data_IF_137343101179
#
_entry.id   IF_137343101179
#
_cell.length_a   1.000
_cell.length_b   1.000
_cell.length_c   1.000
_cell.angle_alpha   90.00
_cell.angle_beta   90.00
_cell.angle_gamma   90.00
#
_symmetry.space_group_name_H-M   'P 1'
#
loop_
_entity.id
_entity.type
_entity.pdbx_description
1 polymer ?
#
# COMPACT_ATOMS: atom_id res chain seq x y z
N UNK A 1 -5.46 1.73 -16.03
CA UNK A 1 -5.54 2.85 -17.34
C UNK A 1 -5.00 4.21 -17.08
N UNK A 2 -4.84 4.63 -18.06
CA UNK A 2 -4.18 6.64 -18.46
C UNK A 2 -5.50 6.98 -18.67
N UNK A 3 -5.96 8.73 -18.02
CA UNK A 3 -6.79 9.58 -18.50
C UNK A 3 -5.76 10.44 -19.87
N UNK A 4 -5.95 10.28 -20.71
CA UNK A 4 -5.63 10.85 -22.09
C UNK A 4 -6.07 12.02 -22.12
N UNK A 5 -5.61 13.37 -22.24
CA UNK A 5 -5.47 14.97 -22.03
C UNK A 5 -5.28 15.31 -23.49
N UNK A 6 -5.53 15.94 -24.49
CA UNK A 6 -4.70 16.90 -25.08
C UNK A 6 -4.26 18.02 -24.49
N UNK A 7 -3.08 18.62 -24.85
CA UNK A 7 -2.18 19.90 -24.45
C UNK A 7 -2.20 20.29 -25.51
N UNK A 8 -2.37 21.97 -26.02
CA UNK A 8 -2.50 22.19 -27.03
C UNK A 8 -2.37 21.04 -28.23
N UNK A 9 -1.02 20.44 -29.23
CA UNK A 9 -1.36 19.90 -30.21
C UNK A 9 -0.39 18.29 -29.82
N UNK A 10 -0.12 17.90 -28.46
CA UNK A 10 0.23 17.09 -28.24
C UNK A 10 -0.77 15.92 -27.05
N UNK A 11 -0.57 14.82 -27.12
CA UNK A 11 -1.34 13.87 -26.26
C UNK A 11 -0.17 14.03 -25.04
N UNK A 12 -1.17 14.05 -24.04
CA UNK A 12 -0.32 13.83 -22.68
C UNK A 12 -1.23 13.24 -21.85
N UNK A 13 -1.42 13.15 -20.44
CA UNK A 13 -1.94 11.84 -19.66
C UNK A 13 -1.90 12.64 -18.32
N UNK A 14 -3.28 12.80 -17.29
CA UNK A 14 -3.10 12.85 -16.25
C UNK A 14 -2.12 11.67 -15.26
N UNK A 15 -1.40 12.30 -14.26
CA UNK A 15 -0.68 11.48 -13.82
C UNK A 15 -1.31 10.56 -12.57
N UNK A 16 -0.51 9.44 -12.93
CA UNK A 16 -1.47 7.95 -12.28
C UNK A 16 -0.30 7.74 -10.81
N UNK A 17 0.60 8.42 -10.65
CA UNK A 17 1.37 8.30 -9.46
C UNK A 17 2.96 8.72 -9.66
N UNK A 18 3.17 9.58 -8.65
CA UNK A 18 4.84 10.08 -8.99
C UNK A 18 5.48 9.27 -9.11
N UNK A 19 5.42 7.89 -8.80
CA UNK A 19 6.85 6.76 -8.62
C UNK A 19 8.02 7.01 -9.07
N UNK A 20 8.16 7.30 -10.71
CA UNK A 20 9.32 7.46 -10.88
C UNK A 20 10.01 7.99 -10.52
N UNK A 21 9.98 9.69 -10.07
CA UNK A 21 10.53 10.66 -10.02
C UNK A 21 10.50 10.34 -8.39
N UNK A 22 10.03 10.43 -7.17
CA UNK A 22 10.38 10.08 -5.85
C UNK A 22 11.39 9.00 -6.34
N UNK A 23 11.37 8.27 -6.55
CA UNK A 23 12.58 6.68 -6.70
C UNK A 23 13.77 7.38 -7.24
N UNK A 24 14.00 8.65 -8.46
CA UNK A 24 15.21 9.26 -8.66
C UNK A 24 15.13 10.11 -7.57
N UNK A 25 14.33 10.70 -7.02
CA UNK A 25 14.79 11.51 -6.41
C UNK A 25 15.50 11.15 -5.31
N UNK A 26 15.63 10.05 -4.32
CA UNK A 26 15.79 8.99 -3.53
C UNK A 26 17.38 9.02 -3.74
N UNK A 27 17.99 9.16 -4.76
CA UNK A 27 19.49 9.60 -4.84
C UNK A 27 19.83 10.59 -4.34
N UNK A 28 19.08 11.54 -4.17
CA UNK A 28 20.05 12.83 -3.56
C UNK A 28 19.51 13.32 -2.19
N UNK A 29 18.27 12.50 -2.32
CA UNK A 29 17.72 13.09 -0.47
C UNK A 29 17.53 12.04 0.04
N UNK A 30 17.42 10.91 -0.57
CA UNK A 30 17.39 9.23 0.03
C UNK A 30 16.34 9.43 0.91
N UNK A 31 15.39 10.68 1.75
CA UNK A 31 13.77 10.29 1.60
C UNK A 31 13.29 11.44 1.03
N UNK A 32 12.20 10.76 0.14
CA UNK A 32 11.09 11.16 -0.63
C UNK A 32 10.02 11.69 0.13
N UNK A 33 8.66 12.35 -0.03
CA UNK A 33 7.38 12.24 -0.06
C UNK A 33 6.57 13.23 -0.62
N UNK A 34 5.28 12.73 -1.28
CA UNK A 34 4.67 13.66 -2.19
C UNK A 34 3.09 13.85 -1.65
N UNK A 35 2.73 14.76 -1.72
CA UNK A 35 0.94 14.73 -1.78
C UNK A 35 0.31 15.26 -2.94
N UNK A 36 -0.46 14.70 -3.85
CA UNK A 36 -0.15 15.24 -4.88
C UNK A 36 -1.30 14.41 -5.65
N UNK A 37 -2.58 15.14 -6.14
CA UNK A 37 -3.45 14.38 -6.85
C UNK A 37 -2.81 13.20 -7.82
N UNK A 38 -3.73 12.03 -7.61
CA UNK A 38 -3.97 11.09 -8.64
C UNK A 38 -4.93 10.56 -9.75
N UNK A 39 -4.64 10.47 -11.28
CA UNK A 39 -5.73 9.79 -11.51
C UNK A 39 -5.49 8.75 -12.37
N UNK A 40 -6.77 7.41 -11.97
CA UNK A 40 -6.79 6.23 -12.50
C UNK A 40 -7.89 6.08 -13.20
N UNK A 41 -7.51 5.80 -14.74
CA UNK A 41 -8.84 5.40 -15.26
C UNK A 41 -9.21 3.76 -14.74
N UNK A 42 -9.44 3.44 -13.82
CA UNK A 42 -9.84 2.34 -13.30
C UNK A 42 -11.08 1.56 -13.73
N UNK A 43 -11.60 0.39 -14.93
CA UNK A 43 -12.50 -0.21 -15.09
C UNK A 43 -13.98 -0.67 -13.94
N UNK A 44 -13.44 -0.18 -12.84
CA UNK A 44 -13.93 -0.98 -11.67
C UNK A 44 -14.77 0.38 -11.10
N UNK A 45 -15.78 0.06 -10.58
CA UNK A 45 -16.72 0.85 -9.60
C UNK A 45 -16.96 0.17 -8.59
N UNK A 46 -15.92 0.61 -7.82
CA UNK A 46 -15.83 0.52 -6.29
C UNK A 46 -15.63 1.14 -5.25
N UNK A 47 -15.74 1.44 -4.19
CA UNK A 47 -15.20 1.69 -2.91
C UNK A 47 -13.79 2.53 -2.69
N UNK A 48 -13.41 0.95 -3.50
CA UNK A 48 -11.82 1.15 -3.64
C UNK A 48 -11.13 1.52 -4.76
N UNK A 49 -12.07 1.76 -6.05
CA UNK A 49 -10.85 2.22 -7.26
C UNK A 49 -11.78 3.57 -7.56
N UNK A 50 -11.18 4.72 -6.95
CA UNK A 50 -11.21 5.79 -6.88
C UNK A 50 -10.56 6.64 -8.54
N UNK A 51 -11.32 6.96 -8.94
CA UNK A 51 -10.95 7.62 -10.49
C UNK A 51 -9.86 8.91 -10.11
N UNK A 52 -9.94 9.69 -8.76
CA UNK A 52 -9.18 10.86 -8.73
C UNK A 52 -9.13 10.47 -7.29
N UNK A 53 -7.76 11.21 -6.34
CA UNK A 53 -7.60 10.67 -5.42
C UNK A 53 -6.42 11.55 -4.92
N UNK A 54 -6.22 12.09 -3.51
CA UNK A 54 -4.48 12.75 -3.25
C UNK A 54 -3.93 11.28 -2.99
N UNK A 55 -3.13 11.17 -3.08
CA UNK A 55 -2.55 10.39 -3.00
C UNK A 55 -1.26 10.97 -1.80
N UNK A 56 -0.52 10.20 -0.90
CA UNK A 56 0.45 10.56 0.21
C UNK A 56 1.50 9.43 -0.21
N UNK A 57 2.66 9.63 -0.96
CA UNK A 57 3.34 8.92 -1.50
C UNK A 57 4.70 9.02 -0.46
N UNK A 58 5.29 7.81 -0.29
CA UNK A 58 6.88 7.67 0.70
C UNK A 58 7.55 7.51 -0.32
N UNK A 59 9.16 7.45 -0.40
CA UNK A 59 10.06 6.79 -0.88
C UNK A 59 11.42 7.06 0.31
N UNK A 60 11.85 5.54 0.51
CA UNK A 60 13.32 6.05 1.22
C UNK A 60 14.31 5.07 1.52
N UNK A 61 15.87 5.58 0.46
CA UNK A 61 16.91 4.74 0.45
C UNK A 61 17.46 4.21 1.33
N UNK A 62 18.44 2.96 0.91
CA UNK A 62 18.68 2.37 2.45
C UNK A 62 18.15 1.60 3.45
N UNK A 63 16.80 1.24 3.22
CA UNK A 63 16.17 0.46 4.32
C UNK A 63 14.98 -0.75 3.22
N UNK A 64 14.62 -1.48 3.79
CA UNK A 64 13.73 -2.28 3.68
C UNK A 64 12.14 -2.01 3.77
N UNK A 65 11.16 -3.00 3.55
CA UNK A 65 9.87 -2.86 4.02
C UNK A 65 9.14 -3.09 5.44
N UNK A 66 10.33 -3.36 6.16
CA UNK A 66 9.67 -3.19 7.87
C UNK A 66 9.96 -2.17 8.20
N UNK A 67 11.27 -1.51 7.51
CA UNK A 67 11.45 0.42 8.03
C UNK A 67 9.94 0.84 7.59
N UNK A 68 9.95 0.82 6.84
CA UNK A 68 8.65 1.50 5.77
C UNK A 68 7.64 1.22 6.63
N UNK A 69 7.33 -0.23 7.22
CA UNK A 69 5.98 -0.26 7.64
C UNK A 69 6.31 0.97 9.47
N UNK A 70 7.41 0.51 9.93
CA UNK A 70 7.51 1.38 11.17
C UNK A 70 7.53 2.91 10.85
N UNK A 71 7.78 3.05 9.60
CA UNK A 71 7.28 4.61 9.50
C UNK A 71 5.70 4.84 9.36
N UNK A 72 4.93 4.16 8.69
CA UNK A 72 3.71 4.10 8.33
C UNK A 72 2.55 4.07 9.60
N UNK A 73 3.43 3.20 10.66
CA UNK A 73 2.64 3.11 11.92
C UNK A 73 2.78 4.44 12.96
N UNK A 74 4.09 5.14 12.95
CA UNK A 74 4.04 6.59 13.49
C UNK A 74 3.53 7.56 12.81
N UNK A 75 2.98 7.54 11.07
CA UNK A 75 2.55 8.31 10.58
C UNK A 75 1.23 8.30 10.75
N UNK A 76 0.50 7.23 10.98
CA UNK A 76 -1.03 6.65 11.60
C UNK A 76 -0.97 7.27 13.13
N UNK A 77 0.01 7.31 13.79
CA UNK A 77 -0.21 7.57 15.77
C UNK A 77 -0.26 9.00 15.61
N UNK A 78 0.64 9.76 14.55
CA UNK A 78 0.81 11.00 15.03
C UNK A 78 -0.56 11.66 14.48
N UNK A 79 -1.00 10.91 13.18
CA UNK A 79 -2.14 11.40 12.47
C UNK A 79 -3.59 10.79 13.66
N UNK A 80 -4.07 10.40 14.06
CA UNK A 80 -4.70 10.12 15.11
C UNK A 80 -4.56 11.15 16.58
N UNK A 81 -3.56 11.26 16.91
CA UNK A 81 -3.15 12.18 17.46
C UNK A 81 -3.83 13.52 17.38
N UNK A 82 -3.22 13.93 16.25
CA UNK A 82 -3.43 15.77 15.60
C UNK A 82 -5.18 15.58 15.42
N UNK A 83 -5.79 14.79 15.09
CA UNK A 83 -7.39 14.53 14.78
C UNK A 83 -8.01 15.01 15.95
N UNK A 84 -7.18 13.82 16.88
CA UNK A 84 -7.81 13.61 18.53
C UNK A 84 -7.95 15.13 19.10
N UNK A 85 -6.59 15.68 19.13
CA UNK A 85 -6.61 16.95 19.34
C UNK A 85 -7.28 17.93 19.21
N UNK A 86 -7.72 18.48 17.66
CA UNK A 86 -8.26 18.91 16.80
C UNK A 86 -10.70 18.46 17.68
N UNK A 87 -10.57 17.09 17.53
CA UNK A 87 -11.73 17.06 18.25
C UNK A 87 -11.89 18.04 19.25
N UNK A 88 -10.98 17.82 20.30
CA UNK A 88 -10.97 17.85 21.60
C UNK A 88 -11.20 19.88 21.83
N UNK A 89 -10.47 20.37 20.79
CA UNK A 89 -10.81 21.57 20.85
C UNK A 89 -11.47 22.40 20.02
N UNK A 90 -12.84 21.25 19.20
CA UNK A 90 -14.07 21.80 18.27
C UNK A 90 -15.15 20.95 18.75
N UNK A 91 -15.68 21.32 20.01
CA UNK A 91 -16.21 20.37 20.55
C UNK A 91 -18.13 19.94 19.29
N UNK A 92 -17.84 20.72 18.91
CA UNK A 92 -19.04 21.06 17.88
C UNK A 92 -18.67 19.89 16.52
N UNK A 93 -17.90 19.53 16.41
CA UNK A 93 -17.31 18.36 15.33
C UNK A 93 -17.85 17.17 15.44
N UNK A 94 -18.36 17.29 14.25
CA UNK A 94 -19.19 15.62 14.02
C UNK A 94 -18.10 14.74 13.92
N UNK A 95 -17.05 14.83 14.39
CA UNK A 95 -16.00 13.29 14.41
C UNK A 95 -15.87 13.22 16.03
N UNK A 96 -15.50 11.73 15.97
CA UNK A 96 -15.32 11.19 16.98
C UNK A 96 -13.51 10.80 17.73
N UNK A 97 -13.40 10.80 18.82
CA UNK A 97 -11.97 10.62 18.80
C UNK A 97 -12.15 9.10 18.66
N UNK A 98 -10.76 9.01 18.13
CA UNK A 98 -10.27 6.90 17.50
C UNK A 98 -8.39 7.14 18.41
N UNK A 99 -8.92 5.74 19.61
CA UNK A 99 -7.86 5.40 19.86
C UNK A 99 -6.79 5.57 19.28
N UNK A 100 -5.06 5.76 19.63
CA UNK A 100 -4.11 5.32 19.31
C UNK A 100 -3.63 3.96 19.48
N UNK A 101 -3.36 3.34 18.15
CA UNK A 101 -2.83 2.36 18.44
C UNK A 101 -1.92 2.19 19.14
N UNK A 102 -1.50 1.16 20.36
CA UNK A 102 0.01 0.87 20.56
C UNK A 102 0.80 0.73 19.67
N UNK A 103 0.58 -0.87 19.00
CA UNK A 103 0.92 -1.51 18.29
C UNK A 103 0.29 -1.57 16.40
N UNK A 104 0.70 -1.46 15.58
CA UNK A 104 0.28 -2.03 14.67
C UNK A 104 0.30 -3.62 14.51
N UNK A 105 -0.33 -4.72 14.56
CA UNK A 105 -0.12 -5.63 14.33
C UNK A 105 0.37 -6.55 12.78
N UNK A 106 1.56 -7.48 12.66
CA UNK A 106 1.75 -8.07 11.26
C UNK A 106 1.43 -9.58 11.02
N UNK A 107 0.36 -9.71 10.11
CA UNK A 107 0.52 -10.78 9.86
C UNK A 107 0.58 -11.22 8.53
N UNK A 108 1.65 -12.59 7.94
CA UNK A 108 1.92 -13.23 6.64
C UNK A 108 0.85 -13.33 6.00
N UNK A 109 0.90 -13.18 4.70
CA UNK A 109 -0.14 -13.96 3.72
C UNK A 109 -0.51 -15.37 3.86
N UNK A 110 0.05 -15.97 4.37
CA UNK A 110 0.10 -17.70 4.49
C UNK A 110 -0.56 -17.33 6.00
N UNK A 111 -0.33 -16.89 6.95
CA UNK A 111 -0.90 -16.95 7.89
C UNK A 111 -2.44 -16.40 8.12
N UNK A 112 -2.73 -16.03 7.35
CA UNK A 112 -4.34 -15.49 6.96
C UNK A 112 -4.86 -16.15 5.83
N UNK A 113 -3.89 -16.93 5.32
CA UNK A 113 -4.66 -18.12 4.41
C UNK A 113 -5.07 -19.49 5.14
N UNK A 114 -3.92 -19.27 6.34
CA UNK A 114 -4.52 -20.47 7.34
C UNK A 114 -6.21 -20.46 7.74
N UNK A 115 -5.59 -19.00 8.24
CA UNK A 115 -7.10 -18.42 9.36
C UNK A 115 -8.06 -18.33 8.61
N UNK A 116 -8.44 -17.88 7.03
CA UNK A 116 -9.53 -18.06 6.03
C UNK A 116 -9.62 -19.49 6.06
N UNK A 117 -8.88 -20.60 6.15
CA UNK A 117 -9.54 -21.73 5.75
C UNK A 117 -10.21 -22.29 6.89
N UNK A 118 -9.45 -22.22 7.76
CA UNK A 118 -10.37 -22.66 8.77
C UNK A 118 -11.35 -22.38 9.18
N UNK A 119 -11.59 -20.89 9.17
CA UNK A 119 -13.33 -20.07 9.23
C UNK A 119 -13.95 -20.61 8.04
N UNK A 120 -14.21 -21.62 7.20
CA UNK A 120 -14.40 -21.89 6.18
C UNK A 120 -14.49 -20.80 4.50
N UNK A 121 -13.34 -20.17 4.26
CA UNK A 121 -13.59 -19.79 3.46
C UNK A 121 -12.77 -20.91 2.02
N UNK A 122 -12.73 -20.73 0.72
CA UNK A 122 -12.66 -21.25 -0.35
C UNK A 122 -11.78 -20.37 -0.65
N UNK A 123 -10.12 -19.86 -0.56
CA UNK A 123 -9.31 -19.58 -0.45
C UNK A 123 -7.86 -20.13 -0.75
N UNK A 124 -7.11 -20.63 -1.77
CA UNK A 124 -6.25 -21.03 -2.11
C UNK A 124 -4.96 -19.91 -2.00
N UNK A 125 -3.65 -20.59 -1.85
CA UNK A 125 -2.37 -19.66 -1.99
C UNK A 125 -2.10 -19.23 -3.35
N UNK A 126 -2.11 -18.19 -3.36
CA UNK A 126 -1.67 -17.33 -4.58
C UNK A 126 -3.55 -16.61 -4.97
N UNK A 127 -4.11 -16.67 -4.30
CA UNK A 127 -5.39 -15.91 -4.08
C UNK A 127 -5.41 -14.27 -4.01
N UNK A 128 -5.85 -14.09 -4.43
CA UNK A 128 -5.94 -12.39 -3.98
C UNK A 128 -7.25 -12.31 -2.04
N UNK A 129 -6.87 -12.23 -1.41
CA UNK A 129 -7.38 -11.62 -0.29
C UNK A 129 -8.85 -10.71 -0.05
N UNK A 130 -10.18 -11.22 -0.49
CA UNK A 130 -10.82 -10.88 -0.59
C UNK A 130 -11.77 -10.00 0.57
N UNK A 131 -12.37 -8.72 0.50
CA UNK A 131 -12.99 -8.26 1.45
C UNK A 131 -13.75 -9.38 2.34
N UNK A 132 -15.06 -10.05 1.79
CA UNK A 132 -15.76 -11.00 2.30
C UNK A 132 -15.00 -12.21 2.98
N UNK A 133 -13.82 -12.45 2.70
CA UNK A 133 -13.17 -13.72 3.25
C UNK A 133 -12.26 -12.98 4.73
N UNK A 134 -11.61 -11.83 4.64
CA UNK A 134 -11.12 -11.31 5.95
C UNK A 134 -12.02 -11.05 6.65
N UNK A 135 -13.34 -10.55 6.64
CA UNK A 135 -14.37 -10.66 7.72
C UNK A 135 -14.63 -11.76 8.14
N UNK A 136 -14.49 -12.87 7.34
CA UNK A 136 -14.72 -14.23 8.29
C UNK A 136 -14.01 -14.67 9.35
N UNK A 137 -12.79 -13.92 9.11
CA UNK A 137 -11.42 -14.15 10.61
C UNK A 137 -11.22 -13.10 11.28
N UNK A 138 -12.68 -11.96 11.47
CA UNK A 138 -12.99 -10.89 12.64
C UNK A 138 -11.45 -9.98 12.82
N UNK A 139 -10.79 -9.62 11.63
CA UNK A 139 -9.95 -8.68 12.28
C UNK A 139 -10.28 -7.44 12.16
N UNK A 140 -10.10 -6.57 13.21
CA UNK A 140 -10.70 -5.56 12.94
C UNK A 140 -9.53 -4.26 13.84
N UNK A 141 -9.89 -3.20 13.31
CA UNK A 141 -8.92 -1.91 13.28
C UNK A 141 -7.15 -1.93 12.31
N UNK A 142 -6.63 -1.45 12.80
CA UNK A 142 -5.19 -1.63 11.80
C UNK A 142 -4.38 -2.76 12.36
N UNK A 143 -4.13 -3.57 11.16
CA UNK A 143 -2.91 -4.79 10.80
C UNK A 143 -2.42 -4.18 9.34
N UNK A 144 -1.09 -4.72 9.02
CA UNK A 144 -0.24 -5.07 8.39
C UNK A 144 -0.62 -6.64 7.73
N UNK A 145 -0.65 -6.92 6.50
CA UNK A 145 -0.31 -7.95 5.43
C UNK A 145 1.05 -8.15 4.84
N UNK A 146 2.21 -9.35 5.41
CA UNK A 146 3.36 -9.12 4.36
C UNK A 146 3.49 -10.55 3.89
N UNK A 147 4.70 -10.52 3.03
CA UNK A 147 5.12 -11.76 2.29
C UNK A 147 4.11 -11.83 1.36
N UNK A 148 3.54 -11.32 0.59
CA UNK A 148 2.56 -11.78 -0.29
C UNK A 148 3.22 -12.35 -1.48
N UNK A 149 1.96 -13.32 -2.25
CA UNK A 149 3.30 -14.23 -3.36
C UNK A 149 3.79 -13.13 -4.38
N UNK A 150 4.66 -13.40 -4.58
CA UNK A 150 5.44 -12.75 -5.63
C UNK A 150 4.85 -12.83 -7.23
N UNK A 151 4.12 -13.86 -7.55
CA UNK A 151 3.54 -13.36 -9.00
C UNK A 151 2.76 -12.51 -9.43
N UNK A 152 1.85 -12.41 -8.01
CA UNK A 152 0.60 -10.95 -8.44
C UNK A 152 1.31 -9.71 -8.16
N UNK A 153 2.77 -9.80 -7.63
CA UNK A 153 3.14 -8.59 -7.48
C UNK A 153 3.88 -7.93 -8.97
N UNK A 154 4.00 -6.26 -8.85
CA UNK A 154 4.61 -5.90 -10.25
C UNK A 154 6.01 -6.32 -10.02
N UNK A 155 6.50 -6.12 -11.33
CA UNK A 155 7.87 -6.07 -11.47
C UNK A 155 8.67 -5.78 -10.94
N UNK A 156 8.80 -4.96 -10.29
CA UNK A 156 9.62 -4.00 -9.56
C UNK A 156 9.99 -4.34 -7.76
N UNK A 157 8.69 -4.97 -7.29
CA UNK A 157 8.79 -5.71 -6.65
C UNK A 157 9.51 -6.80 -6.02
N UNK A 158 10.72 -6.82 -4.84
CA UNK A 158 11.75 -7.54 -4.64
C UNK A 158 11.11 -8.61 -3.97
N UNK A 159 11.80 -10.09 -4.60
CA UNK A 159 11.36 -11.36 -3.77
C UNK A 159 12.26 -11.19 -2.40
N UNK A 160 11.85 -12.31 -1.42
CA UNK A 160 12.24 -12.77 0.00
C UNK A 160 13.75 -13.09 -0.54
N UNK A 161 14.41 -13.24 -0.07
CA UNK A 161 16.14 -13.88 0.29
C UNK A 161 15.60 -15.14 0.41
N UNK A 162 14.81 -15.25 1.49
CA UNK A 162 14.63 -16.95 2.44
C UNK A 162 13.66 -17.62 1.83
N UNK A 163 12.46 -17.02 0.55
CA UNK A 163 11.63 -17.67 -0.25
C UNK A 163 11.57 -16.89 -1.47
N UNK A 164 11.80 -17.18 -2.75
CA UNK A 164 11.67 -16.85 -3.69
C UNK A 164 10.69 -16.93 -4.42
N UNK A 165 9.22 -17.15 -4.22
CA UNK A 165 8.22 -17.27 -4.53
C UNK A 165 7.26 -16.03 -3.55
N UNK A 166 7.86 -15.54 -2.46
CA UNK A 166 7.50 -14.46 -1.68
C UNK A 166 7.78 -13.21 -1.97
N UNK A 167 6.99 -12.04 -2.09
CA UNK A 167 7.87 -10.76 -2.18
C UNK A 167 7.93 -10.23 -0.68
N UNK A 168 8.66 -9.33 -0.85
CA UNK A 168 9.27 -8.42 0.26
C UNK A 168 8.30 -6.95 -0.07
N UNK A 169 6.99 -6.94 0.38
CA UNK A 169 6.24 -6.18 0.55
C UNK A 169 4.88 -6.44 1.44
N UNK A 170 3.86 -4.90 1.64
CA UNK A 170 3.03 -5.03 2.56
C UNK A 170 1.38 -4.41 2.42
N UNK A 171 0.32 -4.72 2.63
CA UNK A 171 -0.46 -3.68 2.86
C UNK A 171 -1.09 -3.26 3.81
N UNK A 172 -1.77 -1.90 4.32
CA UNK A 172 -1.61 -1.77 5.63
C UNK A 172 -3.31 -1.77 5.64
N UNK A 173 -3.98 -1.95 6.43
CA UNK A 173 -5.31 -3.01 6.19
C UNK A 173 -6.22 -1.75 7.29
N UNK A 174 -7.23 -1.83 7.56
CA UNK A 174 -8.21 -1.26 8.41
C UNK A 174 -9.54 -2.13 8.30
N UNK A 175 -9.55 -2.83 9.17
CA UNK A 175 -10.85 -3.60 8.93
C UNK A 175 -10.55 -5.10 7.72
N UNK A 176 -11.09 -4.06 6.63
CA UNK A 176 -11.51 -4.75 5.31
C UNK A 176 -10.91 -3.66 4.05
N UNK A 177 -10.46 -2.56 4.72
CA UNK A 177 -10.44 -1.48 3.30
C UNK A 177 -8.66 -1.39 3.98
N UNK A 178 -8.05 -1.35 2.50
CA UNK A 178 -6.67 -1.09 2.13
C UNK A 178 -6.47 0.28 2.19
N UNK A 179 -5.46 0.69 3.29
CA UNK A 179 -5.16 2.06 3.44
C UNK A 179 -4.13 2.23 2.65
N UNK A 180 -3.31 1.60 2.78
CA UNK A 180 -1.83 1.78 2.19
C UNK A 180 -0.68 0.18 1.55
N UNK A 181 -0.30 0.18 0.40
CA UNK A 181 0.38 -0.68 0.46
C UNK A 181 2.31 -0.16 0.08
N UNK A 182 3.04 -1.07 0.11
CA UNK A 182 4.39 -0.57 -0.19
C UNK A 182 4.93 -2.26 -0.07
N UNK A 183 6.74 -1.75 -0.39
CA UNK A 183 7.28 -2.86 -0.82
C UNK A 183 8.86 -2.64 -1.05
N UNK A 184 9.73 -3.40 -0.76
CA UNK A 184 11.08 -3.20 -1.02
C UNK A 184 11.30 -3.31 -2.39
N UNK A 185 12.18 -2.03 -2.99
CA UNK A 185 12.41 -2.28 -4.62
C UNK A 185 13.90 -3.00 -4.77
N UNK A 186 13.80 -3.44 -6.38
CA UNK A 186 14.75 -4.19 -6.51
C UNK A 186 15.75 -2.87 -6.95
N UNK A 187 17.30 -3.22 -6.57
CA UNK A 187 17.91 -2.04 -6.70
C UNK A 187 19.04 -2.56 -7.66
N UNK A 188 18.91 -3.61 -8.22
CA UNK A 188 19.67 -4.28 -9.08
C UNK A 188 19.02 -4.06 -10.91
N UNK A 189 20.14 -3.04 -11.33
CA UNK A 189 19.62 -2.44 -12.65
C UNK A 189 19.50 -3.88 -13.70
N UNK A 190 19.83 -4.94 -13.48
CA UNK A 190 19.88 -6.00 -14.47
C UNK A 190 19.10 -6.75 -14.47
N UNK A 191 18.63 -6.98 -12.71
CA UNK A 191 17.72 -7.94 -12.35
C UNK A 191 15.97 -7.28 -12.98
N UNK A 192 16.27 -5.87 -12.47
CA UNK A 192 14.92 -5.18 -12.67
C UNK A 192 14.99 -5.06 -14.60
N UNK A 193 15.56 -5.10 -15.53
CA UNK A 193 15.48 -5.40 -16.87
C UNK A 193 15.00 -6.73 -17.12
N UNK A 194 15.55 -7.87 -16.75
CA UNK A 194 15.36 -8.95 -16.67
C UNK A 194 13.95 -9.47 -16.46
N UNK A 195 13.36 -8.65 -14.99
CA UNK A 195 11.69 -9.33 -14.47
C UNK A 195 10.86 -7.79 -15.50
N UNK A 196 11.51 -7.01 -16.50
CA UNK A 196 10.74 -6.21 -17.33
C UNK A 196 10.40 -6.66 -18.53
N UNK A 197 11.56 -7.46 -19.18
CA UNK A 197 11.26 -8.39 -20.55
C UNK A 197 10.27 -9.70 -20.20
N UNK A 198 10.71 -10.41 -18.54
CA UNK A 198 9.32 -11.41 -18.70
C UNK A 198 8.08 -11.48 -17.96
N UNK A 199 7.81 -9.88 -17.93
CA UNK A 199 5.89 -9.58 -18.09
C UNK A 199 5.47 -9.03 -19.63
#
# INVERSE_FOLDING_TARGET
ALFPIFYYNKEAFLAQSPQLYKEQLTMSFEKVFEIAPIFRAEPSRTNRHLAEAISIDLEEAFVDYNDVMSRIEEIIKVSIIAVNDYIKNNPDSEFTSTPVPENIPRYTYDDLVDRMQKAGAKTEWGDDLYPSNLKKIGLDGFYFITDWPLGPKPFYVKDSKSNPKISESFDLMFGDLELSSGSTRIEKRDELAQRMCNK
#
